data_IF_148416255258
#
_entry.id   IF_148416255258
#
_cell.length_a   1.000
_cell.length_b   1.000
_cell.length_c   1.000
_cell.angle_alpha   90.00
_cell.angle_beta   90.00
_cell.angle_gamma   90.00
#
_symmetry.space_group_name_H-M   'P 1'
#
loop_
_entity.id
_entity.type
_entity.pdbx_description
1 polymer ?
#
# COMPACT_ATOMS: atom_id res chain seq x y z
N UNK A 1 45.73 32.64 7.46
CA UNK A 1 46.43 33.64 6.05
C UNK A 1 44.78 33.99 5.72
N UNK A 2 44.83 35.24 5.77
CA UNK A 2 43.81 36.23 5.74
C UNK A 2 42.76 36.36 6.41
N UNK A 3 42.88 37.44 7.13
CA UNK A 3 42.34 39.09 7.12
C UNK A 3 41.17 39.03 7.05
N UNK A 4 40.62 39.79 8.14
CA UNK A 4 40.42 40.96 8.59
C UNK A 4 38.64 41.66 8.26
N UNK A 5 38.44 42.59 8.81
CA UNK A 5 37.11 44.00 8.76
C UNK A 5 36.59 44.33 7.68
N UNK A 6 34.98 44.84 8.52
CA UNK A 6 34.45 45.98 8.29
C UNK A 6 32.88 45.71 8.41
N UNK A 7 31.95 46.62 8.82
CA UNK A 7 32.09 47.95 9.49
C UNK A 7 30.55 48.43 9.63
N UNK A 8 30.08 49.26 10.75
CA UNK A 8 29.08 49.84 11.20
C UNK A 8 28.30 50.63 9.97
N UNK A 9 27.31 50.95 9.75
CA UNK A 9 26.60 52.16 10.01
C UNK A 9 25.20 52.46 9.63
N UNK A 10 25.00 53.41 10.33
CA UNK A 10 23.24 53.76 10.98
C UNK A 10 22.74 54.70 10.04
N UNK A 11 21.15 54.74 10.18
CA UNK A 11 20.45 55.84 10.19
C UNK A 11 19.35 55.88 10.72
N UNK A 12 18.47 56.16 11.29
CA UNK A 12 18.51 57.27 11.80
C UNK A 12 17.19 57.91 11.17
N UNK A 13 16.32 58.14 11.85
CA UNK A 13 15.16 59.82 11.50
C UNK A 13 14.71 59.66 13.31
N UNK A 14 14.71 61.08 14.06
CA UNK A 14 13.70 61.29 14.77
C UNK A 14 12.98 61.80 14.51
N UNK A 15 12.16 62.34 16.13
CA UNK A 15 10.94 63.20 16.44
C UNK A 15 9.41 63.09 16.11
N UNK A 16 8.82 62.88 17.14
CA UNK A 16 8.51 63.90 18.17
C UNK A 16 7.02 64.66 18.00
N UNK A 17 6.49 63.93 19.64
CA UNK A 17 5.49 64.88 19.86
C UNK A 17 4.26 65.74 19.49
N UNK A 18 2.99 65.20 19.64
CA UNK A 18 1.82 66.22 20.02
C UNK A 18 0.69 64.93 20.50
N UNK A 19 0.13 65.53 21.91
CA UNK A 19 -1.14 65.20 21.81
C UNK A 19 -2.02 66.20 21.49
N UNK A 20 -3.62 66.18 21.07
CA UNK A 20 -4.42 66.91 22.07
C UNK A 20 -5.62 65.94 22.13
N UNK A 21 -6.79 66.44 23.17
CA UNK A 21 -7.92 66.17 23.41
C UNK A 21 -9.03 66.37 22.30
N UNK A 22 -10.10 65.61 22.22
CA UNK A 22 -11.62 66.25 21.74
C UNK A 22 -11.66 65.65 20.69
N UNK A 23 -12.73 64.62 20.27
CA UNK A 23 -14.09 64.75 19.68
C UNK A 23 -14.52 63.16 19.67
N UNK A 24 -15.84 63.48 20.53
CA UNK A 24 -17.03 62.58 19.49
C UNK A 24 -17.06 61.14 20.28
N UNK A 25 -17.67 60.79 20.27
CA UNK A 25 -18.66 59.54 20.68
C UNK A 25 -19.09 58.62 19.42
N UNK A 26 -18.78 57.52 18.90
CA UNK A 26 -20.00 56.61 19.11
C UNK A 26 -19.24 55.38 18.73
N UNK A 27 -20.38 54.03 19.07
CA UNK A 27 -19.78 52.42 19.08
C UNK A 27 -18.99 52.34 19.79
N UNK A 28 -19.37 51.26 21.05
CA UNK A 28 -18.44 50.66 21.48
C UNK A 28 -19.84 49.43 21.97
N UNK A 29 -21.08 49.27 21.78
CA UNK A 29 -21.47 48.13 22.05
C UNK A 29 -21.30 46.86 22.08
N UNK A 30 -21.03 46.08 23.22
CA UNK A 30 -21.40 44.45 23.28
C UNK A 30 -20.21 44.02 22.65
N UNK A 31 -19.06 43.42 23.46
CA UNK A 31 -18.65 42.06 22.74
C UNK A 31 -19.10 41.44 23.75
N UNK A 32 -20.26 40.84 23.07
CA UNK A 32 -20.73 39.40 23.40
C UNK A 32 -19.79 38.47 23.54
N UNK A 33 -19.82 37.59 24.61
CA UNK A 33 -19.03 36.34 24.26
C UNK A 33 -19.37 35.28 23.30
N UNK A 34 -18.32 34.38 22.52
CA UNK A 34 -18.94 34.15 21.38
C UNK A 34 -18.91 32.73 21.87
N UNK A 35 -19.75 31.77 21.80
CA UNK A 35 -20.38 30.58 22.68
C UNK A 35 -19.35 29.75 21.69
N UNK A 36 -18.77 29.06 22.58
CA UNK A 36 -18.15 27.85 21.44
C UNK A 36 -18.44 26.79 21.00
N UNK A 37 -18.30 27.18 19.16
CA UNK A 37 -18.63 26.03 18.71
C UNK A 37 -18.19 24.27 18.38
N UNK A 38 -19.68 23.94 18.90
CA UNK A 38 -19.52 22.64 19.06
C UNK A 38 -19.16 22.00 17.40
N UNK A 39 -18.52 21.42 17.25
CA UNK A 39 -17.98 20.72 16.20
C UNK A 39 -18.51 19.23 16.59
N UNK A 40 -19.91 19.03 16.53
CA UNK A 40 -20.77 17.48 16.07
C UNK A 40 -20.12 16.91 15.34
N UNK A 41 -18.80 15.99 15.15
CA UNK A 41 -18.45 15.13 14.60
C UNK A 41 -20.39 14.55 13.96
N UNK A 42 -20.31 14.84 12.54
CA UNK A 42 -21.33 14.27 11.75
C UNK A 42 -20.62 12.78 11.40
N UNK A 43 -21.64 11.72 12.27
CA UNK A 43 -21.33 10.33 11.95
C UNK A 43 -21.08 9.92 10.06
N UNK A 44 -20.35 9.64 9.98
CA UNK A 44 -19.60 9.82 8.47
C UNK A 44 -20.87 8.69 8.19
N UNK A 45 -21.57 8.93 6.94
CA UNK A 45 -22.36 8.35 6.07
C UNK A 45 -21.78 6.76 6.16
N UNK A 46 -22.94 5.56 6.32
CA UNK A 46 -22.83 4.30 6.58
C UNK A 46 -22.24 3.43 5.68
N UNK A 47 -22.23 3.97 4.21
CA UNK A 47 -21.68 2.80 2.93
C UNK A 47 -19.74 2.25 3.24
N UNK A 48 -19.45 3.49 3.90
CA UNK A 48 -17.80 3.13 4.17
C UNK A 48 -17.30 2.44 5.41
N UNK A 49 -17.98 2.28 6.15
CA UNK A 49 -17.47 1.82 7.42
C UNK A 49 -17.43 0.13 7.24
N UNK A 50 -18.50 -0.14 6.51
CA UNK A 50 -18.85 -1.18 6.06
C UNK A 50 -17.60 -2.23 5.52
N UNK A 51 -16.77 -1.95 5.07
CA UNK A 51 -15.13 -2.56 4.72
C UNK A 51 -14.74 -2.77 5.53
N UNK A 52 -14.62 -2.63 6.35
CA UNK A 52 -13.56 -2.10 7.68
C UNK A 52 -13.89 -3.06 8.84
N UNK A 53 -14.78 -4.43 8.09
CA UNK A 53 -14.93 -5.47 9.30
C UNK A 53 -14.36 -6.84 8.81
N UNK A 54 -13.65 -7.05 8.05
CA UNK A 54 -12.71 -8.18 8.24
C UNK A 54 -11.23 -8.12 8.48
N UNK A 55 -10.78 -8.14 9.22
CA UNK A 55 -9.11 -8.10 9.98
C UNK A 55 -7.77 -9.07 9.37
N UNK A 56 -8.67 -10.37 8.71
CA UNK A 56 -8.27 -11.92 8.19
C UNK A 56 -8.71 -11.96 6.86
N UNK A 57 -7.73 -12.07 6.06
CA UNK A 57 -8.34 -12.45 4.63
C UNK A 57 -7.76 -13.81 4.49
N UNK A 58 -8.42 -14.44 3.76
CA UNK A 58 -7.53 -15.60 3.45
C UNK A 58 -7.35 -16.18 1.42
N UNK A 59 -6.70 -16.49 1.31
CA UNK A 59 -6.45 -17.71 -0.12
C UNK A 59 -6.57 -18.49 0.00
N UNK A 60 -7.56 -19.58 -0.66
CA UNK A 60 -7.80 -20.61 -0.97
C UNK A 60 -8.01 -21.54 -2.21
N UNK A 61 -7.25 -22.52 -2.57
CA UNK A 61 -7.36 -23.29 -3.64
C UNK A 61 -5.97 -24.24 -4.27
N UNK A 62 -6.05 -24.08 -5.86
CA UNK A 62 -4.98 -24.55 -6.17
C UNK A 62 -4.44 -23.95 -7.30
N UNK A 63 -3.05 -23.70 -6.98
CA UNK A 63 -2.29 -23.33 -8.19
C UNK A 63 -0.99 -24.19 -8.27
N UNK A 64 -0.55 -24.15 -9.67
CA UNK A 64 0.57 -25.03 -9.88
C UNK A 64 0.16 -26.37 -9.63
N UNK A 65 -1.00 -26.92 -9.78
CA UNK A 65 -1.73 -28.43 -9.14
C UNK A 65 -1.19 -28.07 -7.82
N UNK A 66 -1.12 -27.60 -7.00
CA UNK A 66 -0.76 -27.65 -5.60
C UNK A 66 -1.49 -26.66 -4.36
N UNK A 67 -2.10 -27.47 -3.54
CA UNK A 67 -2.78 -26.70 -2.59
C UNK A 67 -2.19 -25.38 -1.95
N UNK A 68 -3.07 -24.09 -2.39
CA UNK A 68 -2.70 -22.53 -1.57
C UNK A 68 -3.87 -22.97 -0.34
N UNK A 69 -3.52 -22.56 0.47
CA UNK A 69 -3.96 -21.84 1.92
C UNK A 69 -3.38 -20.68 2.81
N UNK A 70 -3.96 -19.53 2.36
CA UNK A 70 -2.81 -18.18 3.02
C UNK A 70 -3.78 -17.71 3.90
N UNK A 71 -3.64 -17.40 4.83
CA UNK A 71 -4.43 -16.43 6.02
C UNK A 71 -3.53 -15.02 6.37
N UNK A 72 -3.79 -13.92 6.15
CA UNK A 72 -3.06 -12.91 6.00
C UNK A 72 -4.10 -12.18 7.23
N UNK A 73 -3.56 -12.15 8.32
CA UNK A 73 -3.79 -11.03 9.28
C UNK A 73 -3.44 -9.83 9.29
N UNK A 74 -3.82 -8.80 9.04
CA UNK A 74 -3.60 -7.57 8.57
C UNK A 74 -3.89 -7.25 9.98
N UNK A 75 -4.19 -7.41 11.25
CA UNK A 75 -3.79 -6.67 12.69
C UNK A 75 -2.45 -7.32 13.08
N UNK A 76 -2.15 -8.52 13.33
CA UNK A 76 -1.04 -9.36 13.41
C UNK A 76 -0.07 -8.52 12.84
N UNK A 77 -0.52 -8.55 11.54
CA UNK A 77 0.55 -8.21 10.53
C UNK A 77 1.79 -9.63 10.27
N UNK A 78 0.92 -10.50 9.75
CA UNK A 78 1.37 -12.19 9.38
C UNK A 78 0.48 -12.57 8.52
N UNK A 79 1.07 -13.17 8.15
CA UNK A 79 1.10 -14.16 6.65
C UNK A 79 1.42 -15.59 7.22
N UNK A 80 -0.01 -16.55 7.72
CA UNK A 80 0.46 -17.92 7.97
C UNK A 80 -0.26 -18.86 7.46
N UNK A 81 -0.05 -19.64 7.30
CA UNK A 81 -0.50 -21.22 5.92
C UNK A 81 0.50 -22.08 5.47
N UNK A 82 -0.17 -22.54 4.71
CA UNK A 82 0.85 -23.77 3.88
C UNK A 82 0.52 -23.53 1.67
N UNK A 83 1.85 -23.11 1.68
CA UNK A 83 1.53 -23.15 -0.40
C UNK A 83 2.30 -24.32 -0.36
N UNK A 84 2.11 -25.01 -1.39
CA UNK A 84 2.87 -26.33 -2.04
C UNK A 84 3.74 -27.23 -1.34
N UNK A 85 2.47 -27.20 -0.34
CA UNK A 85 2.63 -28.22 0.92
C UNK A 85 3.79 -28.22 1.94
N UNK A 86 4.27 -26.93 1.91
CA UNK A 86 5.31 -26.24 3.11
C UNK A 86 4.69 -25.04 3.58
N UNK A 87 5.10 -24.86 5.22
CA UNK A 87 4.23 -23.88 5.49
C UNK A 87 4.75 -22.61 5.23
N UNK A 88 3.82 -21.60 5.55
CA UNK A 88 4.76 -20.60 5.35
C UNK A 88 4.37 -19.15 6.45
N UNK A 89 4.95 -18.74 6.52
CA UNK A 89 4.93 -17.81 8.32
C UNK A 89 6.14 -16.73 7.53
N UNK A 90 5.19 -15.29 7.87
CA UNK A 90 5.87 -14.05 7.17
C UNK A 90 5.10 -13.28 8.58
N UNK A 91 6.15 -12.59 8.86
CA UNK A 91 6.17 -11.45 9.65
C UNK A 91 6.23 -10.32 8.93
N UNK A 92 5.74 -8.95 8.69
CA UNK A 92 5.75 -7.73 8.26
C UNK A 92 5.73 -6.65 9.53
N UNK A 93 7.02 -6.25 9.18
CA UNK A 93 7.46 -4.80 10.26
C UNK A 93 7.28 -3.90 9.29
N UNK A 94 6.43 -2.73 9.37
CA UNK A 94 5.94 -1.27 8.96
C UNK A 94 6.80 -0.29 9.48
N UNK A 95 7.23 -0.37 10.68
CA UNK A 95 8.20 0.32 10.94
C UNK A 95 9.74 0.47 10.34
N UNK A 96 10.31 -1.10 10.19
CA UNK A 96 10.98 -1.08 9.77
C UNK A 96 11.05 -1.30 8.26
N UNK A 97 9.99 -1.50 7.86
CA UNK A 97 9.90 -1.59 6.15
C UNK A 97 10.42 -3.05 5.45
N UNK A 98 10.46 -3.83 6.55
CA UNK A 98 10.58 -5.73 6.15
C UNK A 98 9.82 -6.45 6.08
N UNK A 99 9.83 -7.44 5.26
CA UNK A 99 9.19 -8.79 5.58
C UNK A 99 10.20 -9.34 5.86
N UNK A 100 9.70 -10.38 6.97
CA UNK A 100 10.85 -11.45 7.31
C UNK A 100 10.07 -12.80 8.13
N UNK A 101 10.68 -14.10 7.95
CA UNK A 101 10.39 -15.26 8.08
C UNK A 101 10.35 -16.18 7.20
N UNK A 102 9.83 -17.22 6.76
CA UNK A 102 10.17 -17.84 6.02
C UNK A 102 8.97 -18.97 5.04
N UNK A 103 9.19 -19.43 4.18
CA UNK A 103 8.06 -19.64 2.92
C UNK A 103 8.89 -20.55 2.43
N UNK A 104 8.03 -21.89 1.82
CA UNK A 104 9.04 -23.02 1.32
C UNK A 104 10.20 -23.63 1.78
N UNK A 105 10.13 -24.21 3.06
CA UNK A 105 11.76 -23.92 4.17
C UNK A 105 12.57 -23.44 4.03
N UNK A 106 12.55 -21.90 3.03
CA UNK A 106 13.60 -21.36 3.17
C UNK A 106 12.65 -20.07 3.96
N UNK A 107 14.48 -19.21 4.62
CA UNK A 107 14.33 -17.89 4.78
C UNK A 107 13.73 -16.98 4.17
N UNK A 108 13.01 -16.18 4.51
CA UNK A 108 12.67 -14.83 3.61
C UNK A 108 13.15 -13.30 4.19
N UNK A 109 13.36 -12.51 3.74
CA UNK A 109 13.98 -11.43 4.21
C UNK A 109 13.67 -10.49 3.08
N UNK A 110 12.77 -9.41 3.19
CA UNK A 110 12.47 -8.69 2.11
C UNK A 110 12.57 -7.29 2.80
N UNK A 111 12.74 -6.02 2.26
CA UNK A 111 12.71 -4.63 2.40
C UNK A 111 11.84 -4.46 1.50
N UNK A 112 10.40 -3.13 1.91
CA UNK A 112 9.86 -3.18 0.84
C UNK A 112 9.19 -1.60 1.44
N UNK A 113 9.03 -0.86 -0.41
CA UNK A 113 8.47 0.46 -0.24
C UNK A 113 7.35 0.26 -0.81
N UNK A 114 6.43 0.94 0.45
CA UNK A 114 4.73 1.96 0.37
C UNK A 114 4.94 3.24 0.11
N UNK A 115 3.90 3.17 -1.27
CA UNK A 115 3.51 4.58 -1.91
C UNK A 115 2.04 4.30 -2.45
N UNK A 116 1.18 5.59 -1.92
CA UNK A 116 -0.37 5.40 -2.78
C UNK A 116 -0.19 5.01 -4.10
N UNK A 117 0.89 5.17 -4.95
CA UNK A 117 1.13 4.98 -6.40
C UNK A 117 1.74 3.52 -6.83
N UNK A 118 2.85 3.13 -6.06
CA UNK A 118 3.23 2.16 -6.24
C UNK A 118 3.85 1.46 -4.71
N UNK A 119 4.21 -0.06 -5.32
CA UNK A 119 4.50 -0.98 -4.05
C UNK A 119 5.67 -2.02 -4.41
N UNK A 120 7.02 -1.36 -3.38
CA UNK A 120 8.49 -1.79 -4.36
C UNK A 120 8.89 -3.09 -3.16
N UNK A 121 8.92 -4.34 -3.33
CA UNK A 121 9.81 -5.44 -2.20
C UNK A 121 10.98 -6.22 -2.87
N UNK A 122 12.24 -5.88 -2.64
CA UNK A 122 13.35 -6.56 -2.80
C UNK A 122 14.14 -6.85 -1.78
N UNK A 123 14.64 -8.35 -2.02
CA UNK A 123 15.86 -9.14 -0.94
C UNK A 123 15.80 -10.24 -1.49
N UNK A 124 15.62 -11.15 -0.37
CA UNK A 124 15.71 -12.52 -0.18
C UNK A 124 14.85 -13.49 -0.27
N UNK A 125 14.27 -14.15 -1.12
CA UNK A 125 13.23 -15.03 -0.68
C UNK A 125 13.48 -16.18 -0.84
N UNK A 126 12.97 -17.43 -0.83
CA UNK A 126 13.51 -19.04 -1.67
C UNK A 126 14.94 -18.99 -1.86
N UNK A 127 16.11 -18.84 -0.79
CA UNK A 127 17.20 -18.31 -1.13
C UNK A 127 17.81 -17.88 -2.51
N UNK A 128 16.98 -17.25 -2.82
CA UNK A 128 16.90 -16.35 -4.47
C UNK A 128 16.61 -14.88 -4.30
N UNK A 129 17.47 -14.02 -4.68
CA UNK A 129 17.18 -12.62 -5.15
C UNK A 129 15.88 -12.20 -5.44
N UNK A 130 14.99 -11.75 -5.19
CA UNK A 130 13.99 -11.18 -5.47
C UNK A 130 13.44 -9.51 -5.25
N UNK A 131 12.90 -9.04 -6.20
CA UNK A 131 12.70 -7.50 -6.43
C UNK A 131 11.79 -7.06 -7.82
N UNK A 132 10.16 -6.74 -6.93
CA UNK A 132 9.30 -6.33 -7.67
C UNK A 132 8.60 -5.24 -7.28
N UNK A 133 8.47 -4.48 -8.28
CA UNK A 133 7.96 -3.19 -8.15
C UNK A 133 6.42 -3.16 -9.15
N UNK A 134 5.53 -2.96 -8.05
CA UNK A 134 4.08 -2.68 -8.63
C UNK A 134 3.97 -1.11 -9.06
N UNK A 135 3.36 -0.70 -9.68
CA UNK A 135 2.27 0.22 -10.02
C UNK A 135 0.79 0.26 -10.28
N UNK A 136 0.22 0.99 -9.15
CA UNK A 136 -1.05 0.16 -9.54
C UNK A 136 -2.07 1.53 -9.87
N UNK A 137 -1.30 2.67 -10.67
CA UNK A 137 -1.72 3.80 -11.91
C UNK A 137 -1.40 3.14 -12.93
N UNK A 138 -0.31 2.49 -13.61
CA UNK A 138 -0.09 2.01 -14.40
C UNK A 138 -0.54 0.60 -14.93
N UNK A 139 -1.26 0.05 -13.92
CA UNK A 139 -1.54 -1.15 -14.08
C UNK A 139 -0.34 -2.20 -13.99
N UNK A 140 0.61 -2.24 -13.67
CA UNK A 140 2.38 -2.80 -13.85
C UNK A 140 2.81 -3.50 -12.63
N UNK A 141 3.13 -4.46 -12.45
CA UNK A 141 3.79 -5.52 -11.55
C UNK A 141 5.04 -6.00 -12.72
N UNK A 142 6.27 -5.69 -12.38
CA UNK A 142 7.30 -5.69 -12.95
C UNK A 142 8.74 -5.99 -11.94
N UNK A 143 9.74 -6.78 -12.72
CA UNK A 143 11.04 -6.67 -11.98
C UNK A 143 11.47 -8.80 -12.19
N UNK A 144 12.21 -8.70 -11.19
CA UNK A 144 12.58 -10.84 -11.22
C UNK A 144 13.09 -10.94 -10.04
N UNK A 145 12.72 -12.30 -10.08
CA UNK A 145 12.39 -13.09 -8.85
C UNK A 145 13.21 -14.49 -9.37
N UNK A 146 14.33 -15.11 -8.32
CA UNK A 146 14.80 -16.13 -9.14
C UNK A 146 15.83 -15.74 -10.51
N UNK A 147 16.49 -15.07 -10.48
CA UNK A 147 17.04 -13.97 -11.94
C UNK A 147 16.16 -14.14 -12.99
N UNK A 148 15.23 -14.57 -12.65
CA UNK A 148 14.10 -14.26 -14.32
C UNK A 148 13.03 -13.22 -14.09
N UNK A 149 13.04 -12.57 -15.39
CA UNK A 149 12.18 -11.47 -15.24
C UNK A 149 10.81 -11.79 -15.16
N UNK A 150 10.07 -10.76 -14.07
CA UNK A 150 8.28 -10.84 -14.30
C UNK A 150 7.96 -10.17 -14.64
N UNK A 151 6.39 -9.96 -15.48
CA UNK A 151 5.73 -8.45 -15.82
C UNK A 151 4.34 -9.02 -15.97
N UNK A 152 3.55 -8.06 -15.71
CA UNK A 152 1.89 -8.46 -15.50
C UNK A 152 1.28 -7.54 -15.78
N UNK A 153 0.62 -7.08 -16.47
CA UNK A 153 0.25 -6.09 -16.47
C UNK A 153 -1.60 -6.08 -16.08
N UNK A 154 -2.22 -5.54 -15.51
CA UNK A 154 -3.19 -5.21 -15.03
C UNK A 154 -4.31 -4.28 -15.17
N UNK A 155 -5.62 -4.11 -15.30
CA UNK A 155 -6.53 -2.85 -15.48
C UNK A 155 -6.82 -3.04 -14.05
N UNK A 156 -6.90 -2.13 -13.09
CA UNK A 156 -7.70 -2.15 -12.28
C UNK A 156 -8.75 -1.32 -12.39
N UNK A 157 -9.21 -0.59 -13.78
CA UNK A 157 -10.22 0.44 -13.81
C UNK A 157 -10.99 1.30 -12.47
N UNK A 158 -10.44 1.77 -12.14
CA UNK A 158 -9.89 2.61 -10.58
C UNK A 158 -11.48 3.26 -10.91
N UNK A 159 -12.39 2.78 -11.47
CA UNK A 159 -13.47 3.46 -11.47
C UNK A 159 -14.85 3.64 -11.83
N UNK A 160 -14.89 2.26 -13.07
CA UNK A 160 -15.83 1.48 -13.57
C UNK A 160 -16.71 0.76 -13.05
N UNK A 161 -17.69 1.31 -12.26
CA UNK A 161 -18.12 0.27 -11.47
C UNK A 161 -18.62 -1.04 -11.68
N UNK A 162 -18.84 -1.77 -12.98
CA UNK A 162 -19.37 -2.51 -14.13
C UNK A 162 -18.01 -3.33 -14.70
N UNK A 163 -17.22 -3.36 -14.22
CA UNK A 163 -15.51 -3.74 -14.51
C UNK A 163 -15.82 -5.39 -13.11
N UNK A 164 -16.53 -5.71 -13.19
CA UNK A 164 -16.88 -7.37 -12.34
C UNK A 164 -15.55 -8.10 -12.28
N UNK A 165 -14.94 -8.02 -13.48
CA UNK A 165 -13.50 -8.88 -13.76
C UNK A 165 -12.05 -7.89 -13.71
N UNK A 166 -10.80 -8.30 -12.86
CA UNK A 166 -9.59 -7.95 -13.65
C UNK A 166 -9.02 -9.11 -14.54
N UNK A 167 -8.24 -8.63 -15.81
CA UNK A 167 -7.37 -9.50 -16.00
C UNK A 167 -6.26 -8.51 -15.94
N UNK A 168 -5.28 -9.95 -15.47
CA UNK A 168 -3.78 -10.13 -15.85
C UNK A 168 -3.16 -10.70 -16.56
N UNK A 169 -2.22 -10.34 -17.74
CA UNK A 169 -1.46 -10.70 -18.52
C UNK A 169 -0.26 -10.21 -18.29
N UNK A 170 0.57 -11.04 -18.69
CA UNK A 170 2.20 -10.82 -19.09
C UNK A 170 3.03 -12.18 -19.15
N UNK A 171 4.49 -11.90 -18.53
CA UNK A 171 5.04 -13.34 -17.61
C UNK A 171 5.89 -13.19 -17.12
N UNK A 172 6.04 -14.88 -16.15
CA UNK A 172 6.93 -15.07 -14.86
C UNK A 172 7.54 -16.04 -15.27
N UNK A 173 8.85 -16.52 -15.43
CA UNK A 173 10.01 -16.95 -15.16
C UNK A 173 9.92 -17.72 -16.89
N UNK A 174 9.55 -16.47 -17.42
CA UNK A 174 9.84 -16.44 -19.12
C UNK A 174 8.57 -17.48 -19.46
N UNK A 175 6.93 -17.60 -18.80
CA UNK A 175 6.64 -18.73 -18.91
C UNK A 175 5.10 -17.67 -18.48
N UNK A 176 3.81 -18.13 -19.64
CA UNK A 176 2.87 -17.02 -19.69
C UNK A 176 2.05 -16.39 -18.07
N UNK A 177 1.66 -15.72 -17.82
CA UNK A 177 0.75 -15.51 -17.21
C UNK A 177 -0.72 -14.43 -17.67
N UNK A 178 -1.66 -15.47 -16.97
CA UNK A 178 -3.05 -14.83 -17.75
C UNK A 178 -4.38 -15.28 -17.36
N UNK A 179 -4.12 -14.96 -16.13
CA UNK A 179 -5.20 -15.11 -14.74
C UNK A 179 -6.74 -13.43 -14.92
N UNK A 180 -7.49 -14.18 -14.20
CA UNK A 180 -9.01 -13.09 -14.31
C UNK A 180 -9.06 -12.82 -12.78
N UNK A 181 -9.76 -12.30 -12.28
CA UNK A 181 -9.97 -11.58 -11.28
C UNK A 181 -11.33 -11.65 -11.44
N UNK A 182 -12.19 -12.36 -10.33
CA UNK A 182 -13.67 -12.03 -10.25
C UNK A 182 -13.94 -10.59 -9.06
N UNK A 183 -14.25 -9.29 -9.14
CA UNK A 183 -14.28 -8.47 -7.84
C UNK A 183 -15.43 -9.12 -6.88
N UNK A 184 -16.35 -9.63 -7.20
CA UNK A 184 -17.82 -9.80 -6.64
C UNK A 184 -17.70 -11.23 -6.06
N UNK A 185 -16.75 -12.40 -6.74
CA UNK A 185 -16.82 -13.45 -6.47
C UNK A 185 -15.03 -13.61 -5.42
N UNK A 186 -14.94 -13.17 -5.76
CA UNK A 186 -13.39 -12.92 -5.12
C UNK A 186 -12.62 -13.99 -5.67
N UNK A 187 -12.48 -14.94 -6.79
CA UNK A 187 -11.93 -15.86 -7.92
C UNK A 187 -11.03 -15.11 -8.54
N UNK A 188 -9.73 -15.79 -8.54
CA UNK A 188 -8.53 -15.59 -9.54
C UNK A 188 -8.52 -16.52 -10.34
N UNK A 189 -8.78 -16.98 -11.50
CA UNK A 189 -8.30 -18.04 -11.77
C UNK A 189 -7.88 -17.76 -13.46
N UNK A 190 -7.32 -19.35 -14.16
CA UNK A 190 -6.66 -18.81 -15.47
C UNK A 190 -5.57 -19.55 -15.61
N UNK A 191 -4.14 -19.44 -15.82
CA UNK A 191 -3.11 -19.86 -15.96
C UNK A 191 -1.98 -19.39 -15.81
N UNK A 192 -1.04 -19.99 -14.83
CA UNK A 192 0.38 -19.47 -14.60
C UNK A 192 1.23 -20.74 -14.79
N UNK A 193 2.63 -20.60 -15.18
CA UNK A 193 3.74 -21.20 -15.64
C UNK A 193 2.96 -22.53 -16.39
N UNK A 194 1.88 -22.40 -17.13
CA UNK A 194 1.46 -23.54 -17.83
C UNK A 194 0.55 -24.40 -16.98
N UNK A 195 0.22 -24.27 -15.56
CA UNK A 195 -0.75 -24.31 -14.74
C UNK A 195 -1.87 -24.08 -14.51
N UNK A 196 -2.91 -24.56 -14.21
CA UNK A 196 -4.26 -24.03 -14.11
C UNK A 196 -4.00 -23.46 -12.86
N UNK A 197 -4.71 -22.01 -12.38
CA UNK A 197 -4.70 -21.49 -11.30
C UNK A 197 -6.15 -21.15 -10.84
N UNK A 198 -7.13 -21.54 -9.73
CA UNK A 198 -8.26 -21.46 -9.14
C UNK A 198 -8.02 -21.21 -7.84
N UNK A 199 -8.24 -19.80 -7.41
CA UNK A 199 -7.81 -19.45 -5.78
C UNK A 199 -9.00 -18.63 -5.30
N UNK A 200 -9.79 -18.68 -4.31
CA UNK A 200 -10.58 -17.97 -3.73
C UNK A 200 -9.98 -17.24 -2.63
N UNK A 201 -9.97 -15.73 -3.00
CA UNK A 201 -9.40 -14.73 -2.20
C UNK A 201 -10.92 -13.79 -1.36
N UNK A 202 -11.12 -14.18 -0.47
CA UNK A 202 -12.08 -14.24 0.64
C UNK A 202 -11.65 -12.88 1.69
N UNK A 203 -12.22 -12.24 1.88
CA UNK A 203 -11.90 -10.64 2.39
C UNK A 203 -10.35 -10.52 2.60
N UNK A 204 -9.96 -10.08 1.41
CA UNK A 204 -8.52 -9.54 1.14
C UNK A 204 -8.87 -9.19 -0.48
N UNK A 205 -8.31 -8.16 -0.97
CA UNK A 205 -8.41 -7.57 -2.37
C UNK A 205 -6.91 -8.22 -3.22
N UNK A 206 -7.50 -7.76 -4.92
CA UNK A 206 -6.42 -7.85 -5.48
C UNK A 206 -4.99 -7.23 -5.14
N UNK A 207 -4.85 -6.25 -4.47
CA UNK A 207 -3.99 -5.54 -4.29
C UNK A 207 -3.09 -6.00 -3.13
N UNK A 208 -3.40 -7.01 -1.89
CA UNK A 208 -2.84 -7.86 -1.58
C UNK A 208 -2.29 -9.35 -1.64
N UNK A 209 -3.18 -9.51 -3.26
CA UNK A 209 -2.57 -10.61 -3.83
C UNK A 209 -1.06 -10.42 -4.38
N UNK A 210 -1.15 -9.11 -4.80
CA UNK A 210 -0.49 -8.85 -5.92
C UNK A 210 0.99 -7.98 -5.27
N UNK A 211 0.95 -7.81 -4.01
CA UNK A 211 2.13 -7.81 -2.62
C UNK A 211 2.91 -8.47 -2.51
N UNK A 212 2.52 -9.67 -2.34
CA UNK A 212 2.89 -11.20 -1.85
C UNK A 212 3.03 -11.98 -3.50
N UNK A 213 2.84 -11.16 -4.49
CA UNK A 213 3.12 -12.53 -5.45
C UNK A 213 4.08 -13.14 -5.68
N UNK A 214 5.24 -12.64 -4.99
CA UNK A 214 7.05 -13.43 -4.82
C UNK A 214 6.52 -14.97 -4.04
N UNK A 215 5.37 -15.16 -3.22
CA UNK A 215 5.31 -16.32 -3.01
C UNK A 215 5.00 -17.29 -3.94
N UNK A 216 3.96 -16.89 -4.64
CA UNK A 216 3.86 -17.66 -6.26
C UNK A 216 4.21 -17.81 -7.17
N UNK A 217 5.21 -17.20 -7.05
CA UNK A 217 7.07 -17.72 -7.95
C UNK A 217 8.27 -18.35 -7.79
N UNK A 218 7.38 -19.36 -6.69
CA UNK A 218 8.62 -20.53 -6.22
C UNK A 218 8.41 -21.65 -6.86
N UNK A 219 8.33 -21.75 -7.94
CA UNK A 219 9.07 -22.75 -8.51
C UNK A 219 8.77 -23.00 -10.11
#
# INVERSE_FOLDING_TARGET
MNLILAALLSAGISHACASPEGLSASARQGFAAVPPVSLSLRKAPAPLAALAQNRIGTVKGGMNRSPVDLVIDRRGWTITGGMNRSPVELAIDHEKARITGGANHSPVDLAFAWTPESFLVEGGANRSPVKLYVNWKDGLLEGHANHSPVRIEFDMKAGDADAATVELKGYANHAPVALTFDKVSGRLTGGMNHAPVDIAIVNADLHDFLQYFFLFLGE
#
